data_IF_573348015583
#
_entry.id   IF_573348015583
#
_cell.length_a   1.000
_cell.length_b   1.000
_cell.length_c   1.000
_cell.angle_alpha   90.00
_cell.angle_beta   90.00
_cell.angle_gamma   90.00
#
_symmetry.space_group_name_H-M   'P 1'
#
loop_
_entity.id
_entity.type
_entity.pdbx_description
1 polymer ?
#
# COMPACT_ATOMS: atom_id res chain seq x y z
N UNK A 1 23.90 -52.69 -40.47
CA UNK A 1 23.30 -51.78 -39.68
C UNK A 1 22.50 -50.49 -40.82
N UNK A 2 21.58 -50.37 -40.53
CA UNK A 2 20.43 -49.86 -41.20
C UNK A 2 19.81 -48.62 -40.53
N UNK A 3 20.28 -47.22 -41.37
CA UNK A 3 19.84 -46.08 -41.06
C UNK A 3 18.83 -45.17 -41.97
N UNK A 4 18.02 -44.55 -41.52
CA UNK A 4 17.32 -43.65 -42.27
C UNK A 4 17.24 -42.57 -41.82
N UNK A 5 17.44 -41.04 -42.92
CA UNK A 5 17.48 -39.89 -42.64
C UNK A 5 16.55 -39.46 -43.15
N UNK A 6 15.71 -38.40 -42.51
CA UNK A 6 14.84 -37.98 -43.65
C UNK A 6 15.33 -36.54 -44.14
N UNK A 7 14.47 -36.08 -44.93
CA UNK A 7 15.24 -34.60 -45.75
C UNK A 7 15.47 -33.82 -44.80
N UNK A 8 14.91 -32.95 -43.45
CA UNK A 8 15.20 -32.37 -43.19
C UNK A 8 16.11 -32.99 -41.76
N UNK A 9 16.83 -33.95 -41.87
CA UNK A 9 17.64 -34.55 -40.94
C UNK A 9 19.45 -34.80 -41.85
N UNK A 10 20.18 -35.03 -41.10
CA UNK A 10 21.29 -34.93 -41.38
C UNK A 10 21.81 -36.49 -40.42
N UNK A 11 22.59 -36.88 -40.68
CA UNK A 11 22.94 -38.55 -39.68
C UNK A 11 24.48 -38.51 -39.87
N UNK A 12 25.39 -38.26 -38.54
CA UNK A 12 26.63 -37.80 -38.63
C UNK A 12 27.03 -39.88 -38.20
N UNK A 13 27.75 -40.18 -39.09
CA UNK A 13 28.87 -41.50 -38.97
C UNK A 13 29.82 -41.77 -38.69
N UNK A 14 29.89 -42.42 -37.57
CA UNK A 14 30.80 -42.77 -36.52
C UNK A 14 31.21 -44.24 -36.85
N UNK A 15 32.43 -44.50 -36.87
CA UNK A 15 33.32 -45.94 -36.67
C UNK A 15 34.35 -46.03 -35.49
N UNK A 16 33.96 -46.91 -34.92
CA UNK A 16 34.89 -47.15 -33.91
C UNK A 16 35.21 -45.97 -32.81
N UNK A 17 33.73 -44.95 -32.66
CA UNK A 17 34.53 -43.89 -31.68
C UNK A 17 34.89 -42.36 -32.48
N UNK A 18 35.53 -42.75 -33.92
CA UNK A 18 35.93 -41.40 -34.88
C UNK A 18 34.75 -41.31 -35.92
N UNK A 19 34.62 -39.94 -36.16
CA UNK A 19 33.54 -38.92 -37.19
C UNK A 19 34.19 -39.61 -38.26
N UNK A 20 33.53 -40.18 -39.45
CA UNK A 20 33.83 -40.57 -40.56
C UNK A 20 33.50 -39.77 -41.56
N UNK A 21 32.14 -39.50 -41.55
CA UNK A 21 30.97 -38.31 -42.58
C UNK A 21 29.70 -37.97 -42.15
N UNK A 22 29.20 -37.30 -42.59
CA UNK A 22 27.91 -36.87 -43.30
C UNK A 22 27.05 -37.87 -43.89
N UNK A 23 25.73 -37.99 -43.31
CA UNK A 23 24.99 -38.83 -44.06
C UNK A 23 23.55 -37.89 -44.72
N UNK A 24 23.58 -38.31 -46.15
CA UNK A 24 22.58 -37.40 -46.63
C UNK A 24 21.26 -37.96 -46.52
N UNK A 25 20.06 -37.02 -47.41
CA UNK A 25 18.89 -37.88 -46.61
C UNK A 25 18.70 -39.01 -47.40
N UNK A 26 18.37 -40.44 -47.04
CA UNK A 26 18.00 -41.59 -48.01
C UNK A 26 18.37 -42.50 -46.82
N UNK A 27 18.08 -43.94 -47.43
CA UNK A 27 18.48 -45.09 -46.31
C UNK A 27 19.61 -45.71 -46.99
N UNK A 28 20.58 -45.22 -45.58
CA UNK A 28 21.70 -46.15 -45.62
C UNK A 28 22.21 -47.33 -45.00
N UNK A 29 22.95 -48.32 -46.17
CA UNK A 29 23.37 -49.56 -45.41
C UNK A 29 24.65 -49.68 -44.55
N UNK A 30 25.41 -49.28 -43.74
CA UNK A 30 26.29 -49.30 -43.05
C UNK A 30 26.97 -50.99 -42.72
N UNK A 31 28.68 -50.64 -43.54
CA UNK A 31 28.62 -52.57 -43.13
C UNK A 31 30.03 -52.44 -42.35
N UNK A 32 30.02 -53.27 -40.76
CA UNK A 32 30.84 -53.43 -40.40
C UNK A 32 30.57 -53.33 -38.97
N UNK A 33 31.70 -53.54 -38.15
CA UNK A 33 31.57 -53.67 -36.49
C UNK A 33 31.88 -52.20 -36.00
N UNK A 34 31.60 -51.74 -35.01
CA UNK A 34 31.69 -50.58 -34.18
C UNK A 34 30.63 -49.47 -35.00
N UNK A 35 29.97 -49.82 -35.91
CA UNK A 35 29.24 -48.56 -36.81
C UNK A 35 27.86 -47.72 -36.06
N UNK A 36 28.40 -46.65 -35.83
CA UNK A 36 27.10 -45.69 -34.79
C UNK A 36 26.45 -44.63 -35.80
N UNK A 37 25.11 -44.22 -36.03
CA UNK A 37 24.62 -42.84 -36.47
C UNK A 37 23.85 -42.06 -35.97
N UNK A 38 24.36 -40.94 -35.86
CA UNK A 38 23.72 -40.11 -34.57
C UNK A 38 22.83 -39.10 -35.92
N UNK A 39 21.44 -39.17 -35.66
CA UNK A 39 20.28 -38.44 -36.48
C UNK A 39 20.09 -37.40 -35.99
N UNK A 40 20.43 -36.16 -36.88
CA UNK A 40 19.89 -34.80 -36.12
C UNK A 40 19.09 -33.99 -37.33
N UNK A 41 18.64 -32.85 -36.21
CA UNK A 41 17.38 -32.12 -37.52
C UNK A 41 18.11 -31.34 -37.75
N UNK A 42 17.77 -30.58 -38.80
CA UNK A 42 18.35 -29.12 -39.48
C UNK A 42 18.23 -28.14 -38.75
N UNK A 43 17.12 -27.78 -38.07
CA UNK A 43 16.69 -27.02 -37.55
C UNK A 43 16.71 -26.89 -36.25
N UNK A 44 17.66 -27.76 -35.31
CA UNK A 44 17.88 -27.77 -34.03
C UNK A 44 19.23 -27.28 -34.15
N UNK A 45 19.83 -27.05 -32.84
CA UNK A 45 21.23 -27.01 -32.61
C UNK A 45 22.45 -28.13 -32.88
N UNK A 46 22.98 -28.36 -33.65
CA UNK A 46 23.95 -29.56 -33.64
C UNK A 46 24.67 -30.00 -32.42
N UNK A 47 24.35 -30.42 -31.52
CA UNK A 47 24.49 -31.02 -30.44
C UNK A 47 25.26 -32.92 -30.94
N UNK A 48 26.89 -32.93 -31.18
CA UNK A 48 27.39 -34.35 -31.28
C UNK A 48 27.08 -35.44 -30.08
N UNK A 49 26.61 -36.40 -29.94
CA UNK A 49 27.03 -37.44 -29.13
C UNK A 49 28.70 -37.90 -28.34
N UNK A 50 29.34 -37.23 -29.11
CA UNK A 50 30.87 -37.45 -29.38
C UNK A 50 31.43 -36.59 -29.12
N UNK A 51 32.15 -35.80 -28.59
CA UNK A 51 33.08 -35.03 -28.33
C UNK A 51 32.30 -33.36 -28.33
N UNK A 52 33.11 -32.22 -28.30
CA UNK A 52 32.56 -31.08 -28.11
C UNK A 52 32.64 -30.61 -29.53
N UNK A 53 31.44 -29.59 -29.77
CA UNK A 53 31.51 -28.81 -31.06
C UNK A 53 32.63 -28.67 -31.72
N UNK A 54 33.69 -27.99 -31.11
CA UNK A 54 35.05 -27.15 -31.37
C UNK A 54 35.67 -28.32 -32.38
N UNK A 55 35.60 -29.78 -32.41
CA UNK A 55 36.36 -30.83 -32.88
C UNK A 55 35.59 -31.27 -34.52
N UNK A 56 34.13 -30.89 -34.63
CA UNK A 56 33.46 -30.57 -35.73
C UNK A 56 33.95 -29.45 -36.42
N UNK A 57 34.45 -28.96 -36.16
CA UNK A 57 34.48 -27.17 -36.94
C UNK A 57 35.44 -27.29 -37.98
N UNK A 58 36.19 -28.00 -37.81
CA UNK A 58 37.39 -27.84 -38.66
C UNK A 58 37.49 -28.96 -39.43
N UNK A 59 36.46 -29.79 -39.59
CA UNK A 59 36.23 -31.32 -40.46
C UNK A 59 35.56 -30.56 -41.73
N UNK A 60 36.33 -30.76 -43.02
CA UNK A 60 36.39 -30.43 -44.26
C UNK A 60 34.79 -30.80 -44.92
N UNK A 61 33.92 -31.93 -44.58
CA UNK A 61 32.32 -31.77 -44.64
C UNK A 61 31.45 -30.98 -43.58
N UNK A 62 31.93 -29.97 -42.74
CA UNK A 62 31.23 -29.84 -41.56
C UNK A 62 31.51 -28.38 -41.46
N UNK A 63 32.40 -28.05 -41.94
CA UNK A 63 32.99 -26.55 -42.36
C UNK A 63 32.12 -25.39 -43.35
N UNK A 64 31.76 -25.91 -44.32
CA UNK A 64 30.72 -25.20 -44.95
C UNK A 64 28.94 -25.71 -44.71
N UNK A 65 29.33 -26.94 -44.09
CA UNK A 65 27.28 -27.10 -43.63
C UNK A 65 26.97 -26.30 -42.58
N UNK A 66 28.42 -25.75 -41.63
CA UNK A 66 27.99 -25.59 -39.81
C UNK A 66 28.09 -24.00 -39.95
N UNK A 67 27.55 -23.00 -39.20
CA UNK A 67 27.95 -22.01 -38.92
C UNK A 67 27.82 -21.82 -37.60
N UNK A 68 28.60 -22.08 -36.74
CA UNK A 68 29.35 -21.73 -35.68
C UNK A 68 29.35 -20.37 -35.09
N UNK A 69 28.97 -20.62 -33.98
CA UNK A 69 29.30 -18.74 -33.00
C UNK A 69 29.68 -19.21 -31.75
N UNK A 70 30.78 -18.64 -31.48
CA UNK A 70 31.59 -18.47 -29.57
C UNK A 70 30.75 -17.59 -28.83
N UNK A 71 30.62 -18.14 -27.91
CA UNK A 71 30.15 -17.00 -26.70
C UNK A 71 30.83 -17.17 -25.29
N UNK A 72 31.59 -16.11 -24.93
CA UNK A 72 32.85 -16.03 -24.35
C UNK A 72 31.83 -15.81 -22.66
N UNK A 73 32.59 -16.40 -21.85
CA UNK A 73 32.06 -16.58 -20.03
C UNK A 73 31.02 -15.43 -19.89
N UNK A 74 31.50 -14.01 -20.28
CA UNK A 74 30.91 -12.57 -19.59
C UNK A 74 29.82 -12.35 -20.92
N UNK A 75 29.58 -13.17 -21.70
CA UNK A 75 28.80 -13.11 -22.59
C UNK A 75 27.27 -13.92 -22.99
N UNK A 76 26.26 -13.38 -23.68
CA UNK A 76 25.29 -13.99 -23.79
C UNK A 76 24.77 -13.98 -25.37
N UNK A 77 24.49 -14.78 -26.71
CA UNK A 77 23.93 -14.67 -27.44
C UNK A 77 22.71 -15.17 -27.82
N UNK A 78 22.37 -13.62 -28.52
CA UNK A 78 21.08 -13.58 -28.97
C UNK A 78 21.09 -14.17 -30.52
N UNK A 79 20.23 -15.48 -30.58
CA UNK A 79 19.90 -16.45 -31.78
C UNK A 79 18.62 -15.94 -32.79
N UNK A 80 18.74 -15.89 -33.67
CA UNK A 80 17.79 -15.44 -34.39
C UNK A 80 17.93 -16.14 -36.02
N UNK A 81 16.91 -17.01 -36.36
CA UNK A 81 16.46 -17.73 -37.46
C UNK A 81 15.67 -17.19 -38.61
N UNK A 82 15.85 -16.86 -39.77
CA UNK A 82 15.47 -16.14 -40.79
C UNK A 82 14.33 -14.77 -40.38
N UNK A 83 15.33 -13.55 -39.24
CA UNK A 83 15.59 -12.65 -38.36
C UNK A 83 14.14 -12.64 -37.58
N UNK A 84 14.15 -13.83 -36.99
CA UNK A 84 13.00 -14.13 -35.99
C UNK A 84 13.78 -14.51 -34.72
N UNK A 85 13.85 -13.68 -33.60
CA UNK A 85 14.34 -14.43 -32.16
C UNK A 85 13.97 -15.61 -31.96
N UNK A 86 14.80 -16.98 -31.85
CA UNK A 86 14.82 -18.20 -31.67
C UNK A 86 15.16 -18.67 -29.76
N UNK A 87 16.33 -17.70 -29.63
CA UNK A 87 16.33 -18.13 -28.31
C UNK A 87 17.59 -17.74 -27.66
N UNK A 88 18.58 -17.40 -26.64
CA UNK A 88 19.73 -17.39 -25.99
C UNK A 88 20.59 -18.33 -25.93
N UNK A 89 21.89 -18.40 -26.48
CA UNK A 89 22.87 -18.92 -26.04
C UNK A 89 23.43 -18.66 -24.68
N UNK A 90 23.62 -19.33 -24.13
CA UNK A 90 24.88 -19.27 -22.62
C UNK A 90 26.60 -19.42 -23.16
N UNK A 91 26.93 -19.14 -22.26
CA UNK A 91 28.71 -18.74 -22.91
C UNK A 91 28.94 -20.61 -23.42
N UNK A 92 29.82 -20.91 -24.22
CA UNK A 92 30.25 -21.51 -24.92
C UNK A 92 30.30 -21.94 -26.45
N UNK A 93 30.72 -23.11 -27.48
CA UNK A 93 30.75 -23.23 -28.44
C UNK A 93 29.28 -24.12 -29.23
N UNK A 94 28.74 -22.93 -29.62
CA UNK A 94 27.74 -23.61 -30.32
C UNK A 94 27.51 -23.71 -31.70
N UNK A 95 26.80 -24.39 -32.10
CA UNK A 95 26.69 -24.50 -34.25
C UNK A 95 25.15 -25.14 -34.73
N UNK A 96 25.36 -24.18 -35.95
CA UNK A 96 23.76 -24.76 -36.46
C UNK A 96 24.16 -25.24 -37.95
N UNK A 97 22.83 -25.66 -37.63
CA UNK A 97 23.09 -25.93 -40.20
C UNK A 97 22.68 -25.22 -40.62
N UNK A 98 23.43 -24.88 -41.23
CA UNK A 98 23.22 -23.64 -42.81
C UNK A 98 22.27 -24.15 -43.51
N UNK A 99 21.78 -25.32 -43.96
CA UNK A 99 20.98 -25.89 -44.26
C UNK A 99 19.26 -25.66 -44.01
N UNK A 100 19.59 -25.45 -42.01
CA UNK A 100 18.22 -25.20 -41.55
C UNK A 100 17.36 -23.86 -41.49
N UNK A 101 18.35 -22.90 -42.40
CA UNK A 101 17.98 -21.90 -41.92
C UNK A 101 19.05 -20.26 -42.07
N UNK A 102 18.72 -19.41 -42.46
CA UNK A 102 19.63 -18.00 -41.99
C UNK A 102 19.90 -17.90 -40.73
N UNK A 103 21.37 -18.30 -40.05
CA UNK A 103 21.06 -18.33 -38.59
C UNK A 103 22.22 -16.17 -38.44
N UNK A 104 21.08 -15.18 -37.20
CA UNK A 104 22.30 -14.09 -37.10
C UNK A 104 22.13 -14.31 -35.40
N UNK A 105 23.50 -13.71 -34.74
CA UNK A 105 23.91 -13.61 -33.83
C UNK A 105 24.03 -12.58 -33.09
N UNK A 106 23.10 -11.91 -32.53
CA UNK A 106 23.71 -10.64 -31.97
C UNK A 106 24.33 -11.00 -30.39
N UNK A 107 25.85 -10.40 -30.01
CA UNK A 107 26.26 -10.96 -28.57
C UNK A 107 25.90 -9.93 -27.78
N UNK A 108 25.27 -9.77 -26.64
CA UNK A 108 25.19 -9.13 -25.49
C UNK A 108 26.29 -9.54 -24.63
N UNK A 109 27.12 -8.31 -23.62
CA UNK A 109 27.26 -7.82 -22.50
C UNK A 109 26.92 -8.76 -21.49
N UNK A 110 27.17 -9.61 -20.57
CA UNK A 110 26.67 -10.32 -19.45
C UNK A 110 27.53 -9.95 -18.07
N UNK A 111 28.77 -9.24 -18.51
CA UNK A 111 29.44 -8.63 -17.21
C UNK A 111 28.84 -7.74 -16.41
N UNK A 112 27.54 -6.29 -17.49
CA UNK A 112 26.97 -5.77 -16.33
C UNK A 112 25.46 -6.74 -16.57
N UNK A 113 24.98 -7.18 -15.30
CA UNK A 113 23.63 -7.14 -15.32
C UNK A 113 22.20 -6.76 -15.41
N UNK A 114 22.73 -5.43 -15.48
CA UNK A 114 21.70 -4.41 -16.50
C UNK A 114 21.68 -4.48 -18.03
N UNK A 115 20.17 -4.84 -18.34
CA UNK A 115 20.31 -5.28 -19.88
C UNK A 115 20.05 -4.04 -20.69
N UNK A 116 20.52 -3.29 -21.40
CA UNK A 116 20.39 -1.94 -22.37
C UNK A 116 20.17 -2.61 -23.86
N UNK A 117 19.51 -1.66 -24.28
CA UNK A 117 19.59 -1.84 -25.91
C UNK A 117 18.92 -3.29 -26.98
N UNK A 118 18.39 -4.09 -25.80
CA UNK A 118 17.16 -5.14 -26.62
C UNK A 118 15.47 -4.63 -26.57
N UNK A 119 15.02 -5.13 -27.63
CA UNK A 119 13.60 -4.36 -27.57
C UNK A 119 12.91 -5.10 -26.30
N UNK A 120 11.68 -4.99 -25.46
CA UNK A 120 10.92 -5.67 -24.42
C UNK A 120 10.50 -6.65 -25.12
N UNK A 121 10.05 -6.85 -26.70
CA UNK A 121 8.95 -7.94 -27.36
C UNK A 121 10.43 -9.27 -27.25
N UNK A 122 11.59 -8.68 -26.91
CA UNK A 122 12.62 -10.04 -26.87
C UNK A 122 12.82 -10.39 -25.64
N UNK A 123 13.00 -9.60 -24.50
CA UNK A 123 13.13 -9.12 -22.92
C UNK A 123 11.93 -10.62 -22.82
N UNK A 124 10.64 -10.20 -23.10
CA UNK A 124 10.05 -11.19 -22.51
C UNK A 124 10.06 -12.54 -23.10
N UNK A 125 10.61 -13.08 -23.94
CA UNK A 125 11.10 -14.09 -24.74
C UNK A 125 11.85 -14.95 -23.95
N UNK A 126 12.64 -14.30 -23.70
CA UNK A 126 13.78 -14.49 -22.80
C UNK A 126 13.82 -14.81 -21.18
N UNK A 127 12.93 -14.52 -20.71
CA UNK A 127 12.41 -14.88 -19.02
C UNK A 127 12.93 -15.66 -18.67
N UNK A 128 13.34 -16.79 -18.41
CA UNK A 128 14.06 -18.24 -18.06
C UNK A 128 15.27 -17.53 -17.81
N UNK A 129 16.05 -16.51 -18.38
CA UNK A 129 17.66 -16.11 -18.47
C UNK A 129 17.66 -14.46 -17.32
N UNK A 130 15.97 -13.56 -17.95
CA UNK A 130 16.31 -12.26 -17.53
C UNK A 130 15.30 -12.27 -16.47
N UNK A 131 15.28 -11.39 -15.29
CA UNK A 131 14.34 -10.84 -14.52
C UNK A 131 14.21 -9.25 -14.58
N UNK A 132 12.72 -9.09 -14.83
CA UNK A 132 11.73 -7.59 -14.80
C UNK A 132 12.24 -7.12 -13.29
N UNK A 133 12.31 -5.95 -12.86
CA UNK A 133 11.99 -5.37 -11.61
C UNK A 133 11.60 -4.47 -11.80
N UNK A 134 10.21 -4.14 -11.38
CA UNK A 134 8.95 -2.86 -11.73
C UNK A 134 9.20 -1.80 -10.36
N UNK A 135 9.21 -1.05 -10.96
CA UNK A 135 9.12 0.57 -10.00
C UNK A 135 8.15 1.39 -10.55
N UNK A 136 7.29 1.27 -9.45
CA UNK A 136 5.70 2.06 -9.53
C UNK A 136 6.20 3.94 -9.39
N UNK A 137 5.40 4.46 -10.23
CA UNK A 137 5.64 5.72 -10.36
C UNK A 137 5.74 6.81 -8.36
N UNK A 138 5.25 6.07 -7.69
CA UNK A 138 5.38 6.45 -6.10
C UNK A 138 6.05 6.23 -5.75
N UNK A 139 6.92 4.91 -6.12
CA UNK A 139 8.02 4.00 -5.56
C UNK A 139 9.76 4.55 -5.79
N UNK A 140 10.66 4.49 -4.57
CA UNK A 140 12.08 4.05 -5.22
C UNK A 140 12.46 2.25 -5.29
N UNK A 141 13.33 2.28 -5.98
CA UNK A 141 13.90 0.84 -6.20
C UNK A 141 15.29 0.54 -5.56
N UNK A 142 15.63 0.57 -4.72
CA UNK A 142 17.30 -0.16 -4.38
C UNK A 142 17.29 -1.39 -4.87
N UNK A 143 18.62 -0.79 -5.83
CA UNK A 143 19.64 -2.04 -6.23
C UNK A 143 20.44 -2.34 -6.02
N UNK A 144 20.14 -3.93 -5.44
CA UNK A 144 21.55 -4.93 -4.74
C UNK A 144 21.89 -5.94 -5.66
N UNK A 145 23.70 -5.98 -6.00
CA UNK A 145 24.05 -6.90 -6.50
C UNK A 145 24.30 -7.87 -5.29
N UNK A 146 24.39 -9.04 -5.00
CA UNK A 146 25.16 -9.90 -3.86
C UNK A 146 24.85 -9.38 -2.76
N UNK A 147 23.54 -8.33 -2.75
CA UNK A 147 23.46 -7.75 -1.16
C UNK A 147 24.11 -6.41 -1.08
N UNK A 148 25.21 -6.00 -2.00
CA UNK A 148 25.85 -4.93 -1.79
C UNK A 148 24.58 -3.56 -2.56
N UNK A 149 24.17 -2.60 -1.94
CA UNK A 149 23.42 -1.51 -2.82
C UNK A 149 24.26 -0.92 -3.93
N UNK A 150 23.80 -0.94 -4.85
CA UNK A 150 24.55 -0.43 -6.25
C UNK A 150 23.74 1.13 -6.55
N UNK A 151 22.83 1.51 -6.96
CA UNK A 151 21.51 2.46 -7.41
C UNK A 151 20.59 2.27 -6.84
N UNK A 152 20.34 3.76 -7.22
CA UNK A 152 18.37 3.67 -7.05
C UNK A 152 18.19 3.92 -8.17
N UNK A 153 16.85 2.90 -8.81
CA UNK A 153 16.15 3.05 -9.71
C UNK A 153 14.99 3.87 -9.67
N UNK A 154 14.67 4.89 -10.93
CA UNK A 154 13.17 5.06 -10.67
C UNK A 154 12.50 4.38 -11.65
N UNK A 155 11.07 5.50 -11.69
CA UNK A 155 10.03 4.69 -12.09
C UNK A 155 10.28 3.63 -13.75
N UNK A 156 9.61 2.54 -13.45
CA UNK A 156 9.69 1.97 -14.87
C UNK A 156 10.32 0.55 -14.43
N UNK A 157 10.26 0.30 -15.97
CA UNK A 157 10.75 -1.70 -15.69
C UNK A 157 11.85 -1.68 -16.02
N UNK A 158 12.68 -2.15 -15.66
CA UNK A 158 14.00 -2.30 -15.70
C UNK A 158 14.37 -4.00 -15.71
N UNK A 159 15.26 -4.13 -16.49
CA UNK A 159 15.51 -5.51 -17.13
C UNK A 159 17.08 -5.88 -16.86
N UNK A 160 16.90 -7.07 -16.44
CA UNK A 160 18.21 -7.80 -15.38
C UNK A 160 18.68 -9.20 -16.03
N UNK A 161 20.12 -9.47 -16.78
CA UNK A 161 20.23 -10.80 -16.60
C UNK A 161 20.38 -11.75 -15.28
N UNK A 162 19.83 -12.70 -15.24
CA UNK A 162 19.41 -13.59 -14.29
C UNK A 162 21.17 -14.10 -14.05
N UNK A 163 21.05 -14.58 -12.53
CA UNK A 163 22.61 -15.34 -11.94
C UNK A 163 23.16 -16.50 -12.99
N UNK A 164 22.26 -17.08 -13.67
CA UNK A 164 22.85 -18.39 -14.41
C UNK A 164 23.60 -17.72 -15.79
N UNK A 165 23.39 -16.27 -16.09
CA UNK A 165 24.15 -16.05 -16.86
C UNK A 165 25.00 -14.46 -16.39
N UNK A 166 24.64 -13.47 -15.67
CA UNK A 166 25.34 -12.84 -15.29
C UNK A 166 26.44 -13.47 -13.75
N UNK A 167 26.57 -14.54 -13.25
CA UNK A 167 26.59 -14.92 -12.39
C UNK A 167 26.40 -13.89 -10.84
N UNK A 168 25.56 -12.95 -10.95
CA UNK A 168 25.43 -11.97 -10.13
C UNK A 168 23.95 -11.85 -9.99
N UNK A 169 23.88 -12.02 -8.48
CA UNK A 169 22.17 -11.90 -8.05
C UNK A 169 21.39 -10.65 -7.84
N UNK A 170 21.06 -10.65 -8.59
CA UNK A 170 20.14 -9.15 -8.39
C UNK A 170 18.69 -8.57 -7.73
N UNK A 171 18.92 -8.02 -6.70
CA UNK A 171 17.95 -7.78 -5.98
C UNK A 171 17.04 -6.76 -5.96
N UNK A 172 15.87 -6.06 -5.80
CA UNK A 172 15.58 -4.81 -5.44
C UNK A 172 14.24 -4.95 -4.01
N UNK A 173 14.55 -3.70 -3.14
CA UNK A 173 13.46 -3.24 -2.12
C UNK A 173 13.28 -2.27 -2.61
N UNK A 174 11.76 -1.98 -3.00
CA UNK A 174 11.11 -0.89 -3.16
C UNK A 174 10.50 -0.48 -1.88
N UNK A 175 10.70 0.94 -1.79
CA UNK A 175 10.13 2.14 -0.74
C UNK A 175 9.60 3.25 -1.58
N UNK A 176 8.01 2.97 -0.39
CA UNK A 176 6.74 3.85 -0.72
C UNK A 176 7.29 5.41 -0.58
N UNK A 177 7.33 6.21 -1.58
CA UNK A 177 7.60 7.71 -1.00
C UNK A 177 6.04 8.59 -1.01
N UNK A 178 5.04 7.75 -0.89
CA UNK A 178 3.79 9.10 -0.92
C UNK A 178 3.76 9.13 0.82
N UNK A 179 2.49 10.14 1.31
CA UNK A 179 2.54 10.37 2.80
C UNK A 179 1.78 9.21 3.51
N UNK A 180 2.33 8.57 4.56
CA UNK A 180 2.16 7.28 5.03
C UNK A 180 1.59 7.07 6.03
N UNK A 181 0.60 6.90 6.80
CA UNK A 181 -0.08 6.77 7.98
C UNK A 181 0.48 5.28 9.08
N UNK A 182 0.48 5.82 10.10
CA UNK A 182 1.59 4.88 11.33
C UNK A 182 0.66 5.10 12.08
N UNK A 183 -0.73 3.94 12.76
CA UNK A 183 -1.68 4.10 13.75
C UNK A 183 -0.76 3.84 15.05
N UNK A 184 -0.47 4.46 15.94
CA UNK A 184 0.07 4.29 17.63
C UNK A 184 -0.99 3.79 18.55
N UNK A 185 -0.85 2.60 18.73
CA UNK A 185 -1.78 1.88 19.60
C UNK A 185 -1.02 2.22 21.26
N UNK A 186 -1.93 2.99 21.75
CA UNK A 186 -1.45 3.53 22.87
C UNK A 186 -1.66 2.18 24.24
N UNK A 187 -0.54 1.69 24.73
CA UNK A 187 -0.57 0.89 26.01
C UNK A 187 -1.24 2.07 27.15
N UNK A 188 -1.41 0.97 27.97
CA UNK A 188 -1.88 1.16 29.49
C UNK A 188 -1.11 2.15 30.04
N UNK A 189 -1.28 3.03 30.48
CA UNK A 189 -0.01 4.27 31.14
C UNK A 189 -1.05 5.45 32.47
N UNK A 190 -0.59 5.27 33.48
CA UNK A 190 -1.19 6.07 34.54
C UNK A 190 -0.78 7.48 34.39
N UNK A 191 -1.76 8.03 34.62
CA UNK A 191 -1.61 9.66 34.61
C UNK A 191 -1.13 10.12 35.88
N UNK A 192 -0.77 11.10 35.77
CA UNK A 192 -0.28 12.02 36.90
C UNK A 192 -1.32 11.67 38.32
N UNK A 193 -2.34 11.58 38.42
CA UNK A 193 -3.42 10.79 39.53
C UNK A 193 -4.07 9.47 39.59
N UNK A 194 -2.78 8.68 38.58
CA UNK A 194 -2.93 7.17 39.24
C UNK A 194 -3.91 6.92 38.06
N UNK A 195 -4.90 7.51 37.55
CA UNK A 195 -5.56 6.81 36.55
C UNK A 195 -4.87 6.14 35.27
N UNK A 196 -5.62 4.73 35.04
CA UNK A 196 -4.81 4.90 33.53
C UNK A 196 -6.04 4.46 32.63
N UNK A 197 -5.10 5.28 31.67
CA UNK A 197 -5.44 5.60 30.57
C UNK A 197 -5.15 4.99 29.16
N UNK A 198 -5.45 4.71 28.40
CA UNK A 198 -5.11 4.27 26.88
C UNK A 198 -5.52 5.18 26.10
N UNK A 199 -4.40 5.98 25.23
CA UNK A 199 -4.41 6.71 24.51
C UNK A 199 -3.76 6.53 22.54
N UNK A 200 -4.84 6.75 22.13
CA UNK A 200 -4.50 5.87 20.44
C UNK A 200 -4.42 7.22 19.72
N UNK A 201 -3.11 7.25 18.54
CA UNK A 201 -2.41 7.90 18.14
C UNK A 201 -2.09 7.68 16.64
N UNK A 202 -2.49 8.93 16.25
CA UNK A 202 -2.15 8.72 14.32
C UNK A 202 -0.93 9.65 14.19
N UNK A 203 0.21 9.24 13.38
CA UNK A 203 1.27 10.12 12.98
C UNK A 203 1.41 9.93 11.31
N UNK A 204 1.18 10.69 10.35
CA UNK A 204 1.51 10.82 9.32
C UNK A 204 2.80 11.33 8.77
N UNK A 205 3.22 10.66 8.15
CA UNK A 205 4.95 10.42 7.81
C UNK A 205 5.46 10.73 6.21
N UNK A 206 6.19 10.99 5.68
CA UNK A 206 6.71 10.89 4.51
C UNK A 206 8.31 10.68 4.54
N UNK A 207 8.72 9.35 3.94
CA UNK A 207 9.86 9.42 3.74
C UNK A 207 10.83 10.53 2.66
N UNK A 208 12.00 10.61 3.08
CA UNK A 208 12.73 11.47 3.09
C UNK A 208 13.87 11.06 2.07
N UNK A 209 14.57 9.99 2.90
CA UNK A 209 15.76 9.16 2.40
C UNK A 209 15.33 8.24 2.44
N UNK A 210 15.46 7.34 0.98
CA UNK A 210 14.84 5.88 1.03
C UNK A 210 16.23 4.95 1.00
N UNK A 211 17.37 5.54 0.59
CA UNK A 211 19.05 4.88 1.33
C UNK A 211 19.11 4.48 2.46
N UNK A 212 19.19 5.46 3.22
CA UNK A 212 19.48 5.16 4.57
C UNK A 212 18.14 4.91 5.44
N UNK A 213 17.10 4.98 5.10
CA UNK A 213 16.03 4.20 5.68
C UNK A 213 16.02 2.50 5.83
N UNK A 214 16.44 2.20 4.31
CA UNK A 214 16.85 0.65 4.93
C UNK A 214 18.11 0.47 4.69
N UNK A 215 19.14 0.95 4.62
CA UNK A 215 20.60 0.84 4.86
C UNK A 215 21.22 1.18 6.45
N UNK A 216 20.06 1.59 6.94
CA UNK A 216 21.02 2.08 8.56
C UNK A 216 20.00 1.80 9.70
N UNK A 217 18.55 1.86 9.49
CA UNK A 217 17.66 1.45 10.41
C UNK A 217 17.09 -0.04 9.83
N UNK A 218 16.96 -1.08 10.72
CA UNK A 218 16.13 -2.44 10.69
C UNK A 218 14.49 -1.77 11.27
N UNK A 219 13.18 -2.00 10.47
CA UNK A 219 12.31 -1.70 10.87
C UNK A 219 11.84 -0.24 11.32
N UNK A 220 12.12 0.70 10.36
CA UNK A 220 11.72 2.03 11.36
C UNK A 220 10.44 2.12 11.53
N UNK A 221 9.62 1.63 10.91
CA UNK A 221 8.09 1.77 11.32
C UNK A 221 7.79 1.46 12.60
N UNK A 222 8.72 0.65 13.32
CA UNK A 222 8.19 -0.44 14.43
C UNK A 222 9.35 0.52 15.79
N UNK A 223 10.34 1.14 15.43
CA UNK A 223 11.17 2.54 16.42
C UNK A 223 10.27 3.69 16.09
N UNK A 224 9.94 3.86 15.12
CA UNK A 224 9.06 5.28 15.14
C UNK A 224 7.50 4.91 16.10
N UNK A 225 7.15 3.95 15.36
CA UNK A 225 5.98 3.60 17.00
C UNK A 225 6.49 3.09 18.25
N UNK A 226 7.64 3.26 18.47
CA UNK A 226 7.85 2.80 20.12
C UNK A 226 8.18 4.44 20.51
N UNK A 227 9.16 5.05 19.91
CA UNK A 227 9.31 6.39 19.68
C UNK A 227 8.33 7.26 20.21
N UNK A 228 7.32 7.33 19.40
CA UNK A 228 6.11 7.47 19.60
C UNK A 228 5.74 7.40 21.24
N UNK A 229 5.30 5.72 20.95
CA UNK A 229 4.54 5.34 22.69
C UNK A 229 5.31 6.32 23.85
N UNK A 230 6.68 6.20 23.83
CA UNK A 230 7.14 6.88 24.71
C UNK A 230 7.09 8.16 25.20
N UNK A 231 7.05 9.00 24.18
CA UNK A 231 6.61 10.61 24.12
C UNK A 231 5.50 10.64 24.63
N UNK A 232 4.08 9.77 24.35
CA UNK A 232 2.83 9.53 24.66
C UNK A 232 2.88 9.13 26.53
N UNK A 233 3.45 8.23 26.40
CA UNK A 233 4.03 7.80 28.10
C UNK A 233 4.04 9.13 29.12
N UNK A 234 5.55 9.95 28.16
CA UNK A 234 5.66 11.03 29.10
C UNK A 234 4.84 11.89 29.46
N UNK A 235 4.67 12.10 28.55
CA UNK A 235 3.10 13.45 28.38
C UNK A 235 2.37 12.93 29.62
N UNK A 236 1.52 11.49 29.12
CA UNK A 236 0.70 11.21 30.12
C UNK A 236 0.77 11.48 31.38
N UNK A 237 1.82 10.94 31.73
CA UNK A 237 2.34 10.58 33.29
C UNK A 237 2.14 11.76 33.78
N UNK A 238 2.87 12.67 32.86
CA UNK A 238 2.99 14.78 33.41
C UNK A 238 1.78 14.72 34.10
N UNK A 239 0.28 14.64 33.59
CA UNK A 239 -0.62 15.48 33.19
C UNK A 239 -1.83 14.78 34.00
N UNK A 240 -2.70 15.47 34.76
CA UNK A 240 -4.03 14.87 35.23
C UNK A 240 -4.86 14.06 34.29
N UNK A 241 -5.81 13.30 34.94
CA UNK A 241 -6.59 12.99 33.73
C UNK A 241 -7.82 14.41 33.37
N UNK A 242 -8.25 15.24 33.80
CA UNK A 242 -9.03 16.09 33.79
C UNK A 242 -8.40 16.94 32.67
N UNK A 243 -6.81 17.64 32.81
CA UNK A 243 -5.95 18.15 31.99
C UNK A 243 -6.12 18.08 30.78
N UNK A 244 -5.78 15.98 30.89
CA UNK A 244 -5.90 15.65 29.24
C UNK A 244 -6.68 15.80 28.78
N UNK A 245 -8.39 15.58 29.42
CA UNK A 245 -9.56 15.65 28.65
C UNK A 245 -9.91 16.89 27.75
N UNK A 246 -9.48 18.17 28.63
CA UNK A 246 -9.77 19.72 28.24
C UNK A 246 -8.76 19.98 27.26
N UNK A 247 -7.29 19.81 27.20
CA UNK A 247 -6.55 19.78 26.19
C UNK A 247 -5.79 19.03 25.44
N UNK A 248 -6.48 18.50 24.54
CA UNK A 248 -6.29 17.14 23.65
C UNK A 248 -5.35 17.88 22.64
N UNK A 249 -5.26 19.35 22.38
CA UNK A 249 -5.04 19.87 21.04
C UNK A 249 -3.23 19.84 21.61
N UNK A 250 -2.99 19.98 23.14
CA UNK A 250 -1.86 20.58 23.50
C UNK A 250 -0.80 19.26 23.78
N UNK A 251 -2.03 17.91 23.73
CA UNK A 251 -1.23 16.84 23.73
C UNK A 251 -0.53 16.75 22.30
N UNK A 252 -1.63 16.88 21.34
CA UNK A 252 -1.09 16.73 20.03
C UNK A 252 0.02 17.54 19.60
N UNK A 253 -0.05 18.98 19.98
CA UNK A 253 0.80 19.89 19.80
C UNK A 253 2.37 18.91 20.00
N UNK A 254 2.66 18.82 21.64
CA UNK A 254 3.41 18.06 22.11
C UNK A 254 4.23 16.65 21.33
N UNK A 255 3.16 15.99 21.04
CA UNK A 255 3.83 14.65 20.64
C UNK A 255 4.68 15.24 18.81
N UNK A 256 3.73 16.12 18.65
CA UNK A 256 4.31 16.40 16.92
C UNK A 256 5.39 17.24 16.72
N UNK A 257 5.36 17.96 17.88
CA UNK A 257 7.09 18.61 18.01
C UNK A 257 7.94 17.61 18.34
N UNK A 258 7.55 16.43 19.44
CA UNK A 258 9.00 15.70 20.09
C UNK A 258 9.40 15.23 18.96
N UNK A 259 8.10 14.55 17.52
CA UNK A 259 8.83 13.70 16.79
C UNK A 259 9.27 14.19 15.97
N UNK A 260 9.18 15.74 15.33
CA UNK A 260 9.57 16.62 14.59
C UNK A 260 11.45 16.74 15.04
N UNK A 261 11.68 16.56 16.04
CA UNK A 261 13.21 16.87 16.99
C UNK A 261 13.76 15.52 16.62
N UNK A 262 13.17 14.42 16.19
CA UNK A 262 14.10 13.07 15.63
C UNK A 262 13.55 12.99 14.48
N UNK A 263 12.48 13.39 13.12
CA UNK A 263 13.14 13.50 12.20
C UNK A 263 14.41 12.65 11.11
N UNK A 264 14.91 13.84 12.00
CA UNK A 264 16.94 13.15 11.16
C UNK A 264 17.27 11.75 11.14
N UNK A 265 16.67 10.89 13.01
CA UNK A 265 17.04 9.84 13.31
C UNK A 265 16.26 8.81 12.40
N UNK A 266 15.40 9.09 11.84
CA UNK A 266 14.29 7.99 11.11
C UNK A 266 14.57 8.52 9.56
N UNK A 267 14.73 9.43 9.00
CA UNK A 267 14.93 9.83 7.53
C UNK A 267 13.61 9.94 7.00
N UNK A 268 12.65 10.37 8.25
CA UNK A 268 11.13 10.92 7.91
C UNK A 268 11.10 12.24 8.06
N UNK A 269 10.04 13.16 7.33
CA UNK A 269 9.75 14.22 7.83
C UNK A 269 7.88 13.82 8.22
N UNK A 270 7.78 14.43 9.51
CA UNK A 270 6.35 14.25 10.25
C UNK A 270 5.24 15.10 10.03
N UNK A 271 4.62 14.99 8.95
CA UNK A 271 3.36 15.88 8.35
C UNK A 271 2.13 16.41 9.23
N UNK A 272 2.25 15.82 9.68
CA UNK A 272 1.07 15.55 11.08
C UNK A 272 0.94 14.58 12.06
N UNK A 273 0.79 15.01 13.11
CA UNK A 273 0.11 13.71 14.37
C UNK A 273 -0.57 14.61 15.24
N UNK A 274 -1.69 13.63 15.80
CA UNK A 274 -2.88 13.78 16.37
C UNK A 274 -3.30 12.39 16.72
N UNK A 275 -4.24 12.74 18.37
CA UNK A 275 -4.74 12.48 19.09
C UNK A 275 -6.18 12.03 18.26
N UNK A 276 -6.70 10.55 18.40
CA UNK A 276 -7.48 9.82 17.90
C UNK A 276 -8.86 9.61 18.96
N UNK A 277 -8.47 8.70 20.03
CA UNK A 277 -8.97 8.56 21.22
C UNK A 277 -8.54 8.40 22.44
N UNK A 278 -9.39 8.63 23.79
CA UNK A 278 -8.56 8.32 25.07
C UNK A 278 -9.69 7.33 25.52
N UNK A 279 -9.07 6.25 25.60
CA UNK A 279 -10.06 5.65 26.06
C UNK A 279 -9.85 5.33 27.75
N UNK A 280 -10.43 4.97 28.65
CA UNK A 280 -10.70 5.23 30.15
C UNK A 280 -11.29 3.69 30.28
N UNK A 281 -11.06 3.12 31.50
CA UNK A 281 -11.27 2.04 32.01
C UNK A 281 -12.92 2.51 32.85
N UNK A 282 -14.08 1.21 32.32
CA UNK A 282 -15.40 1.76 32.43
C UNK A 282 -15.89 2.28 34.18
N UNK A 283 -15.27 1.63 34.96
CA UNK A 283 -15.80 2.19 36.47
C UNK A 283 -15.52 3.89 36.33
N UNK A 284 -14.24 4.06 35.89
CA UNK A 284 -13.68 5.72 35.87
C UNK A 284 -14.76 6.40 35.08
N UNK A 285 -14.85 5.63 33.59
CA UNK A 285 -16.01 6.74 32.72
C UNK A 285 -17.29 6.51 33.57
N UNK A 286 -17.67 5.72 34.27
CA UNK A 286 -18.93 5.46 34.71
C UNK A 286 -19.22 6.34 36.09
N UNK A 287 -18.17 7.31 36.36
CA UNK A 287 -18.18 7.76 38.10
C UNK A 287 -18.22 9.08 37.18
N UNK A 288 -17.46 9.83 36.39
CA UNK A 288 -17.09 11.00 35.15
C UNK A 288 -18.24 11.08 34.80
N UNK A 289 -19.18 10.13 34.07
CA UNK A 289 -20.42 10.43 33.40
C UNK A 289 -21.35 10.68 35.13
N UNK A 290 -21.76 9.87 35.82
CA UNK A 290 -22.32 10.59 37.22
C UNK A 290 -21.99 11.99 37.55
N UNK A 291 -20.86 12.40 37.29
CA UNK A 291 -20.83 13.53 38.16
C UNK A 291 -20.66 14.65 36.31
N UNK A 292 -20.71 14.25 35.68
CA UNK A 292 -21.37 15.31 34.53
C UNK A 292 -22.59 15.16 34.59
N UNK A 293 -23.68 14.58 34.75
CA UNK A 293 -25.01 14.12 34.73
C UNK A 293 -25.43 14.98 35.83
N UNK A 294 -24.73 14.95 37.28
CA UNK A 294 -25.01 15.68 38.15
C UNK A 294 -24.90 17.29 37.86
N UNK A 295 -23.75 17.78 37.82
CA UNK A 295 -23.31 19.01 37.26
C UNK A 295 -24.71 19.68 35.85
N UNK A 296 -24.53 18.79 35.24
CA UNK A 296 -26.01 19.24 33.83
C UNK A 296 -27.41 19.91 34.81
N UNK A 297 -27.73 18.54 35.40
CA UNK A 297 -29.14 19.05 36.39
C UNK A 297 -28.87 19.97 37.18
N UNK A 298 -27.71 19.94 38.06
CA UNK A 298 -27.75 21.44 38.74
C UNK A 298 -27.49 22.71 38.07
N UNK A 299 -26.86 23.05 36.67
CA UNK A 299 -26.96 23.53 36.30
C UNK A 299 -28.18 24.10 35.12
N UNK A 300 -28.98 23.14 35.10
CA UNK A 300 -30.56 22.91 34.37
C UNK A 300 -31.34 23.39 35.32
N UNK A 301 -31.18 23.10 36.67
CA UNK A 301 -31.87 23.44 37.83
C UNK A 301 -31.82 25.09 38.13
N UNK A 302 -30.80 25.33 37.80
CA UNK A 302 -30.53 26.83 38.01
C UNK A 302 -30.78 27.79 36.86
N UNK A 303 -31.24 27.60 36.20
CA UNK A 303 -31.95 27.79 34.54
C UNK A 303 -33.09 27.92 34.81
N UNK A 304 -33.78 26.98 34.82
CA UNK A 304 -35.03 26.42 35.56
C UNK A 304 -35.63 27.15 36.83
N UNK A 305 -35.16 28.01 37.62
CA UNK A 305 -35.30 28.65 38.75
C UNK A 305 -35.52 29.81 38.06
N UNK A 306 -34.34 30.31 37.41
CA UNK A 306 -34.14 31.46 37.25
C UNK A 306 -35.16 32.27 36.19
N UNK A 307 -35.86 30.99 34.92
CA UNK A 307 -37.09 31.50 34.95
C UNK A 307 -38.34 31.70 35.21
N UNK A 308 -38.37 30.67 35.96
CA UNK A 308 -39.54 31.14 37.27
C UNK A 308 -39.41 32.12 38.08
N UNK A 309 -38.40 32.65 38.64
CA UNK A 309 -38.43 33.83 38.93
C UNK A 309 -38.59 35.44 37.79
N UNK A 310 -38.07 35.17 36.87
CA UNK A 310 -38.15 36.30 35.54
C UNK A 310 -39.99 36.13 35.33
N UNK A 311 -40.29 34.84 35.24
CA UNK A 311 -41.70 35.05 34.71
C UNK A 311 -42.62 35.08 36.14
N UNK A 312 -42.31 34.83 37.25
CA UNK A 312 -43.30 35.25 38.49
C UNK A 312 -42.82 36.78 38.79
N UNK A 313 -41.85 37.42 38.34
CA UNK A 313 -41.78 38.88 38.26
C UNK A 313 -42.59 39.64 36.84
N UNK A 314 -42.51 38.87 35.83
CA UNK A 314 -43.09 39.28 34.88
C UNK A 314 -44.83 39.38 35.54
N UNK A 315 -45.59 38.16 35.66
CA UNK A 315 -46.76 37.87 36.47
C UNK A 315 -46.60 39.25 37.19
N UNK A 316 -46.45 39.40 38.26
CA UNK A 316 -46.64 40.76 39.45
C UNK A 316 -46.84 41.77 38.68
N UNK A 317 -45.28 42.12 37.98
CA UNK A 317 -45.42 42.99 37.20
C UNK A 317 -46.59 43.46 36.53
N UNK A 318 -47.18 42.62 35.60
CA UNK A 318 -48.45 42.54 34.63
C UNK A 318 -49.74 42.33 35.84
N UNK A 319 -49.84 41.84 36.83
CA UNK A 319 -50.61 42.06 37.60
C UNK A 319 -51.13 43.56 38.08
N UNK A 320 -49.59 44.40 38.41
CA UNK A 320 -49.54 45.18 39.28
C UNK A 320 -50.18 46.58 38.01
N UNK A 321 -49.99 46.22 36.77
CA UNK A 321 -50.45 47.06 35.75
C UNK A 321 -51.89 47.11 35.41
N UNK A 322 -52.67 45.95 35.48
CA UNK A 322 -54.14 45.26 35.45
C UNK A 322 -54.76 46.08 36.63
N UNK A 323 -54.12 46.27 38.13
CA UNK A 323 -54.85 47.08 39.41
C UNK A 323 -54.59 48.34 39.02
N UNK A 324 -53.67 49.33 38.50
CA UNK A 324 -53.85 50.18 37.67
C UNK A 324 -54.34 51.20 36.65
N UNK A 325 -55.04 49.52 35.99
CA UNK A 325 -55.78 49.95 34.60
C UNK A 325 -56.88 48.81 34.41
N UNK A 326 -58.24 49.37 34.78
CA UNK A 326 -59.27 48.33 34.64
C UNK A 326 -59.80 48.24 33.43
N UNK A 327 -59.27 48.67 32.58
CA UNK A 327 -59.26 48.26 30.81
C UNK A 327 -58.64 47.52 30.33
N UNK A 328 -57.01 47.25 30.82
CA UNK A 328 -56.03 46.18 31.01
C UNK A 328 -56.68 45.06 31.69
N UNK A 329 -56.97 44.81 32.21
CA UNK A 329 -58.03 43.50 33.22
C UNK A 329 -59.20 43.07 32.26
N UNK A 330 -60.28 44.27 31.89
CA UNK A 330 -61.01 43.44 31.13
C UNK A 330 -60.80 42.81 29.60
N UNK A 331 -59.51 44.06 28.60
CA UNK A 331 -58.65 43.03 27.91
C UNK A 331 -57.99 41.81 27.97
N UNK A 332 -57.40 41.52 29.29
CA UNK A 332 -57.05 40.13 28.91
C UNK A 332 -58.05 38.95 29.88
N UNK A 333 -59.68 39.47 30.06
CA UNK A 333 -60.05 38.77 30.58
C UNK A 333 -60.62 38.25 29.46
N UNK A 334 -60.74 39.25 28.38
CA UNK A 334 -61.46 38.94 27.03
C UNK A 334 -60.25 38.12 25.92
N UNK A 335 -59.12 37.95 26.87
CA UNK A 335 -58.29 36.76 25.71
C UNK A 335 -58.38 35.83 26.46
N UNK A 336 -58.62 35.40 27.77
CA UNK A 336 -58.82 34.04 28.45
C UNK A 336 -59.86 33.30 28.29
N UNK A 337 -61.21 34.43 28.01
CA UNK A 337 -62.38 33.63 27.22
C UNK A 337 -62.26 32.84 25.84
N UNK A 338 -61.56 33.87 24.94
CA UNK A 338 -61.00 33.72 23.81
C UNK A 338 -60.67 32.21 23.39
N UNK A 339 -58.92 32.40 24.47
CA UNK A 339 -58.29 30.94 24.63
C UNK A 339 -59.02 29.77 25.01
N UNK A 340 -60.00 30.04 26.13
CA UNK A 340 -61.44 28.78 26.67
C UNK A 340 -62.26 28.71 25.29
N UNK A 341 -62.40 29.37 24.55
CA UNK A 341 -63.42 29.06 23.45
C UNK A 341 -62.66 28.76 22.50
N UNK A 342 -61.20 28.75 22.03
CA UNK A 342 -60.38 28.32 20.86
C UNK A 342 -60.22 26.56 21.83
N UNK A 343 -60.30 26.36 22.66
CA UNK A 343 -59.97 24.87 23.17
C UNK A 343 -60.73 24.38 23.31
N UNK A 344 -62.09 24.32 23.40
CA UNK A 344 -63.43 23.66 23.74
C UNK A 344 -64.25 23.96 22.38
N UNK A 345 -64.31 22.96 21.73
CA UNK A 345 -65.25 22.26 20.69
C UNK A 345 -66.48 22.84 20.83
N UNK A 346 -67.28 22.81 22.37
CA UNK A 346 -68.54 23.03 22.58
C UNK A 346 -68.88 23.29 24.23
N UNK A 347 -69.08 24.66 24.31
CA UNK A 347 -69.45 24.91 25.86
C UNK A 347 -70.66 24.90 25.89
N UNK A 348 -71.26 23.74 26.74
CA UNK A 348 -72.53 23.27 27.10
C UNK A 348 -73.20 23.67 28.66
N UNK A 349 -73.74 24.84 29.13
CA UNK A 349 -74.24 25.64 30.05
C UNK A 349 -75.53 25.12 30.50
N UNK A 350 -75.21 24.09 31.46
CA UNK A 350 -76.00 23.60 31.97
C UNK A 350 -76.88 23.72 33.52
N UNK A 351 -77.58 24.79 33.85
CA UNK A 351 -77.90 25.17 34.76
C UNK A 351 -78.53 26.53 35.22
N UNK A 352 -78.94 26.74 35.39
CA UNK A 352 -79.70 27.70 36.08
C UNK A 352 -79.65 29.26 35.54
N UNK A 353 -80.60 30.28 34.78
CA UNK A 353 -80.48 31.49 35.02
C UNK A 353 -79.40 32.46 35.34
N UNK A 354 -78.58 32.17 36.10
CA UNK A 354 -77.56 32.95 36.72
C UNK A 354 -76.48 33.34 36.10
N UNK A 355 -75.92 32.38 35.48
CA UNK A 355 -74.39 32.06 34.75
C UNK A 355 -74.62 32.64 33.34
N UNK A 356 -75.53 32.84 32.88
CA UNK A 356 -76.17 33.75 31.42
C UNK A 356 -76.47 34.97 31.71
N UNK A 357 -76.73 35.38 33.18
CA UNK A 357 -76.96 36.99 33.61
C UNK A 357 -75.61 37.55 33.45
N UNK A 358 -74.84 36.62 34.52
CA UNK A 358 -73.35 37.20 34.79
C UNK A 358 -72.67 37.20 33.41
N UNK A 359 -72.73 36.14 32.61
CA UNK A 359 -72.19 36.78 30.88
C UNK A 359 -72.40 38.07 30.84
N UNK A 360 -73.87 38.29 30.96
CA UNK A 360 -74.63 39.34 29.94
C UNK A 360 -74.25 40.34 31.28
N UNK A 361 -73.94 40.60 32.49
CA UNK A 361 -73.35 42.17 33.29
C UNK A 361 -72.04 42.13 32.38
N UNK A 362 -71.16 41.00 32.76
CA UNK A 362 -69.57 41.02 31.99
C UNK A 362 -69.69 41.76 30.30
N UNK A 363 -70.69 41.42 29.75
CA UNK A 363 -70.74 41.96 28.59
C UNK A 363 -71.45 43.47 28.06
N UNK A 364 -72.38 43.51 29.11
CA UNK A 364 -72.91 44.93 29.03
C UNK A 364 -71.99 46.15 29.97
N UNK A 365 -71.32 45.77 31.04
CA UNK A 365 -70.22 46.83 31.54
C UNK A 365 -69.01 47.05 30.47
N UNK A 366 -68.92 47.09 29.13
CA UNK A 366 -68.16 47.45 27.96
C UNK A 366 -69.01 48.64 27.71
#
# INVERSE_FOLDING_TARGET
MKAIVNINQRGLFYRNGRFIKVLEPGAHRLIGTGCRVQVMNLDEEFKPEIGPVSWYADHPELEDALQLVEVGDDQAALHYRNDRFEGLLTSGAHAFWKAGGEHRFQLADASDPEITGISRGILEKMRPFVQSLEVQPYQKGLLFYDGALVKILGEGAHWFWNSPVSGVKVTMRAVDMRLQQLNIQGQEVLSLDKVAVRANFVCRYRITDCERVVTEINDFQEQLHVAAQLILREYIGSHRLDELLENREQLSGFVLEALKKREAEFFVEIVDAGLRDIILPGEIRDIMNTVLVAEKKAQANVITRREEVASTRSLLNTARLMEENGTLMRLKEMEYLERICDNVGSITVGGGGDLLKQLAQLLKGA
#
